data_IF_464294517014
#
_entry.id   IF_464294517014
#
_cell.length_a   1.000
_cell.length_b   1.000
_cell.length_c   1.000
_cell.angle_alpha   90.00
_cell.angle_beta   90.00
_cell.angle_gamma   90.00
#
_symmetry.space_group_name_H-M   'P 1'
#
loop_
_entity.id
_entity.type
_entity.pdbx_description
1 polymer ?
#
# COMPACT_ATOMS: atom_id res chain seq x y z
N UNK A 1 25.38 50.83 84.12
CA UNK A 1 24.70 52.18 84.53
C UNK A 1 23.55 52.55 83.62
N UNK A 2 21.99 52.68 84.18
CA UNK A 2 20.97 52.64 83.17
C UNK A 2 21.05 54.04 82.77
N UNK A 3 20.05 54.53 82.04
CA UNK A 3 18.29 54.49 81.79
C UNK A 3 17.85 54.33 80.47
N UNK A 4 16.25 54.02 80.31
CA UNK A 4 15.32 54.42 81.01
C UNK A 4 14.11 53.48 80.74
N UNK A 5 13.45 53.66 80.98
CA UNK A 5 12.12 53.02 81.14
C UNK A 5 10.65 53.46 80.46
N UNK A 6 9.65 53.57 80.34
CA UNK A 6 8.25 53.94 80.09
C UNK A 6 7.77 53.64 78.62
N UNK A 7 6.34 52.82 78.72
CA UNK A 7 5.06 52.98 79.54
C UNK A 7 4.18 51.49 79.22
N UNK A 8 3.62 51.16 80.56
CA UNK A 8 2.10 50.82 80.40
C UNK A 8 1.55 49.76 79.59
N UNK A 9 1.32 48.71 80.53
CA UNK A 9 0.79 47.47 79.97
C UNK A 9 -0.73 47.27 80.55
N UNK A 10 -2.25 47.91 80.64
CA UNK A 10 -3.16 47.21 80.89
C UNK A 10 -4.49 47.45 79.64
N UNK A 11 -5.80 46.22 79.24
CA UNK A 11 -5.98 45.04 80.12
C UNK A 11 -6.44 44.21 79.12
N UNK A 12 -6.65 42.75 79.09
CA UNK A 12 -7.29 41.97 79.51
C UNK A 12 -8.78 42.00 78.54
N UNK A 13 -8.76 40.49 77.69
CA UNK A 13 -9.98 40.03 77.64
C UNK A 13 -9.59 38.69 77.06
N UNK A 14 -10.14 37.67 77.24
CA UNK A 14 -9.98 36.04 77.21
C UNK A 14 -11.37 35.95 76.18
N UNK A 15 -11.84 34.91 75.56
CA UNK A 15 -10.85 33.60 74.62
C UNK A 15 -12.70 33.26 73.77
N UNK A 16 -11.82 32.80 72.53
CA UNK A 16 -13.04 31.60 71.99
C UNK A 16 -11.88 31.00 71.26
N UNK A 17 -12.13 29.35 71.00
CA UNK A 17 -11.69 28.66 69.88
C UNK A 17 -12.25 28.31 68.73
N UNK A 18 -11.55 28.63 67.59
CA UNK A 18 -12.22 27.75 66.14
C UNK A 18 -11.35 26.51 65.47
N UNK A 19 -11.78 25.41 65.49
CA UNK A 19 -11.39 24.32 65.23
C UNK A 19 -10.43 23.72 63.76
N UNK A 20 -9.67 23.29 63.93
CA UNK A 20 -8.50 22.96 62.65
C UNK A 20 -9.96 22.50 60.95
N UNK A 21 -9.22 23.73 60.18
CA UNK A 21 -9.89 23.08 58.80
C UNK A 21 -9.26 22.11 57.79
N UNK A 22 -9.71 21.14 58.22
CA UNK A 22 -9.14 19.68 57.42
C UNK A 22 -9.65 19.93 55.84
N UNK A 23 -8.43 20.63 55.16
CA UNK A 23 -8.54 20.90 54.15
C UNK A 23 -7.41 19.70 53.28
N UNK A 24 -8.45 18.45 53.21
CA UNK A 24 -7.91 17.12 52.27
C UNK A 24 -8.67 16.91 50.76
N UNK A 25 -7.80 16.51 50.04
CA UNK A 25 -8.55 15.48 48.99
C UNK A 25 -9.14 16.53 47.70
N UNK A 26 -8.49 17.25 47.11
CA UNK A 26 -8.57 17.63 45.42
C UNK A 26 -7.01 17.62 44.70
N UNK A 27 -6.20 17.34 45.03
CA UNK A 27 -5.07 17.25 44.75
C UNK A 27 -4.61 16.05 43.65
N UNK A 28 -4.96 14.54 44.01
CA UNK A 28 -4.61 13.40 42.98
C UNK A 28 -4.76 13.61 42.25
N UNK A 29 -6.41 13.79 41.55
CA UNK A 29 -6.98 13.28 40.22
C UNK A 29 -6.54 14.15 38.82
N UNK A 30 -6.07 15.08 38.82
CA UNK A 30 -5.55 16.11 37.80
C UNK A 30 -4.54 15.54 36.81
N UNK A 31 -3.60 14.54 38.15
CA UNK A 31 -2.36 14.61 36.60
C UNK A 31 -2.91 13.41 36.60
N UNK A 32 -3.58 12.11 36.69
CA UNK A 32 -3.85 10.77 36.20
C UNK A 32 -4.50 11.18 35.13
N UNK A 33 -5.72 12.20 34.99
CA UNK A 33 -6.54 12.01 33.74
C UNK A 33 -5.62 12.63 32.58
N UNK A 34 -4.80 13.62 32.78
CA UNK A 34 -3.77 14.14 31.85
C UNK A 34 -2.85 13.02 31.39
N UNK A 35 -2.53 11.98 31.87
CA UNK A 35 -1.71 10.96 31.93
C UNK A 35 -2.13 9.98 30.96
N UNK A 36 -3.24 10.00 30.86
CA UNK A 36 -4.34 8.58 30.37
C UNK A 36 -4.34 9.67 29.08
N UNK A 37 -4.75 10.77 28.74
CA UNK A 37 -4.79 11.20 27.71
C UNK A 37 -3.51 11.19 26.96
N UNK A 38 -2.28 11.63 27.36
CA UNK A 38 -1.55 11.45 27.07
C UNK A 38 -1.08 10.21 26.85
N UNK A 39 -0.94 9.09 26.78
CA UNK A 39 -0.78 8.09 26.50
C UNK A 39 -1.91 7.57 25.32
N UNK A 40 -3.23 8.12 25.57
CA UNK A 40 -4.32 7.89 24.07
C UNK A 40 -3.58 8.63 23.07
N UNK A 41 -3.01 9.93 23.33
CA UNK A 41 -2.57 11.16 22.34
C UNK A 41 -1.21 9.53 21.70
N UNK A 42 -0.30 9.42 22.39
CA UNK A 42 0.58 8.78 21.85
C UNK A 42 0.48 7.12 21.46
N UNK A 43 -0.60 6.46 21.67
CA UNK A 43 -0.92 5.60 21.19
C UNK A 43 -1.84 5.46 19.55
N UNK A 44 -2.63 6.60 19.75
CA UNK A 44 -2.68 7.25 18.44
C UNK A 44 -2.03 7.39 17.66
N UNK A 45 -0.99 8.29 17.60
CA UNK A 45 0.39 9.13 16.68
C UNK A 45 1.44 7.32 16.54
N UNK A 46 1.47 6.52 17.21
CA UNK A 46 2.00 4.94 17.49
C UNK A 46 1.33 4.19 15.93
N UNK A 47 0.57 4.28 15.99
CA UNK A 47 -1.17 3.80 15.20
C UNK A 47 -0.44 4.25 13.54
N UNK A 48 -0.72 6.19 14.03
CA UNK A 48 -0.65 6.25 12.50
C UNK A 48 1.21 5.83 12.17
N UNK A 49 1.34 6.15 12.43
CA UNK A 49 3.04 5.83 11.88
C UNK A 49 3.19 4.59 11.79
N UNK A 50 2.85 3.14 12.23
CA UNK A 50 2.80 1.72 12.21
C UNK A 50 1.84 1.99 10.78
N UNK A 51 0.72 2.45 10.24
CA UNK A 51 -0.28 2.34 9.62
C UNK A 51 0.56 3.31 8.32
N UNK A 52 1.37 4.06 8.62
CA UNK A 52 2.53 4.86 7.47
C UNK A 52 3.54 4.29 7.12
N UNK A 53 3.82 3.23 7.62
CA UNK A 53 5.50 2.44 7.24
C UNK A 53 4.62 1.04 6.48
N UNK A 54 3.18 0.50 7.19
CA UNK A 54 2.76 -0.36 6.46
C UNK A 54 2.16 0.02 5.10
N UNK A 55 1.63 0.85 4.89
CA UNK A 55 0.93 1.48 3.23
C UNK A 55 2.60 1.43 2.43
N UNK A 56 3.56 2.46 2.75
CA UNK A 56 5.35 2.32 2.43
C UNK A 56 5.93 1.36 2.43
N UNK A 57 5.39 0.30 2.83
CA UNK A 57 5.84 -1.53 2.77
C UNK A 57 5.32 -2.02 1.62
N UNK A 58 3.56 -1.60 1.66
CA UNK A 58 2.94 -1.88 0.39
C UNK A 58 3.39 -2.01 -1.08
N UNK A 59 4.20 -0.58 -0.72
CA UNK A 59 4.45 0.58 -2.04
C UNK A 59 6.18 -0.20 -2.75
N UNK A 60 6.83 -0.84 -1.92
CA UNK A 60 8.01 -1.34 -1.59
C UNK A 60 7.85 -2.73 -3.01
N UNK A 61 8.54 -2.71 -3.71
CA UNK A 61 8.60 -3.92 -4.60
C UNK A 61 9.50 -5.25 -3.55
N UNK A 62 8.66 -5.59 -2.50
CA UNK A 62 8.92 -6.49 -1.14
C UNK A 62 10.44 -7.56 -1.98
N UNK A 63 9.61 -7.85 -3.23
CA UNK A 63 10.70 -8.93 -4.26
C UNK A 63 10.91 -8.04 -5.35
N UNK A 64 12.38 -7.25 -5.15
CA UNK A 64 13.27 -6.67 -6.34
C UNK A 64 13.59 -7.61 -7.31
N UNK A 65 13.60 -8.99 -6.59
CA UNK A 65 14.49 -9.87 -7.87
C UNK A 65 13.59 -10.50 -8.70
N UNK A 66 11.89 -10.91 -8.11
CA UNK A 66 10.71 -11.24 -8.36
C UNK A 66 10.29 -10.05 -9.67
N UNK A 67 10.27 -9.21 -9.02
CA UNK A 67 10.17 -7.92 -9.89
C UNK A 67 10.70 -7.88 -11.09
N UNK A 68 12.31 -8.15 -11.07
CA UNK A 68 12.97 -7.89 -12.20
C UNK A 68 12.91 -9.41 -13.16
N UNK A 69 12.79 -10.27 -12.13
CA UNK A 69 12.42 -11.76 -13.43
C UNK A 69 11.17 -11.51 -14.07
N UNK A 70 9.97 -11.01 -13.51
CA UNK A 70 8.94 -10.40 -14.33
C UNK A 70 9.06 -9.84 -15.34
N UNK A 71 9.52 -8.66 -15.26
CA UNK A 71 10.06 -7.02 -16.12
C UNK A 71 10.88 -7.86 -17.15
N UNK A 72 12.09 -8.35 -17.06
CA UNK A 72 12.66 -9.01 -18.31
C UNK A 72 12.64 -10.46 -18.35
N UNK A 73 12.14 -11.43 -17.81
CA UNK A 73 11.97 -12.81 -18.49
C UNK A 73 10.23 -13.20 -18.92
N UNK A 74 9.15 -12.49 -18.02
CA UNK A 74 7.55 -12.65 -18.27
C UNK A 74 6.96 -11.82 -19.33
N UNK A 75 7.42 -10.41 -19.07
CA UNK A 75 6.50 -9.29 -19.90
C UNK A 75 7.44 -9.57 -21.17
N UNK A 76 8.21 -9.60 -21.98
CA UNK A 76 8.74 -9.75 -22.94
C UNK A 76 7.90 -10.63 -23.69
N UNK A 77 8.15 -12.18 -23.15
CA UNK A 77 7.34 -12.83 -24.16
C UNK A 77 5.60 -12.62 -24.05
N UNK A 78 4.90 -12.36 -22.91
CA UNK A 78 3.74 -12.20 -23.19
C UNK A 78 3.12 -10.65 -24.05
N UNK A 79 4.12 -9.83 -23.92
CA UNK A 79 4.00 -8.63 -24.92
C UNK A 79 3.92 -9.69 -26.56
N UNK A 80 5.28 -10.56 -26.49
CA UNK A 80 5.35 -10.43 -28.29
C UNK A 80 3.97 -11.51 -28.67
N UNK A 81 4.14 -12.49 -27.70
CA UNK A 81 2.56 -13.42 -27.89
C UNK A 81 1.57 -12.72 -28.02
N UNK A 82 1.28 -11.75 -27.29
CA UNK A 82 -0.03 -10.74 -27.31
C UNK A 82 -0.32 -9.95 -28.70
N UNK A 83 1.08 -9.45 -29.23
CA UNK A 83 1.18 -9.06 -30.72
C UNK A 83 1.15 -10.22 -31.95
N UNK A 84 1.28 -11.46 -31.48
CA UNK A 84 1.32 -12.32 -32.61
C UNK A 84 0.13 -12.65 -32.74
N UNK A 85 -0.84 -12.99 -31.30
CA UNK A 85 -1.96 -13.30 -31.26
C UNK A 85 -3.06 -12.58 -31.95
N UNK A 86 -2.75 -11.08 -31.84
CA UNK A 86 -3.70 -9.62 -32.29
C UNK A 86 -3.53 -9.63 -34.13
N UNK A 87 -1.92 -10.26 -34.43
CA UNK A 87 -1.76 -9.82 -36.24
C UNK A 87 -2.46 -11.23 -36.66
N UNK A 88 -2.68 -12.13 -36.17
CA UNK A 88 -3.02 -13.55 -36.53
C UNK A 88 -4.59 -13.41 -36.66
N UNK A 89 -5.18 -12.06 -35.98
CA UNK A 89 -6.81 -12.87 -35.74
C UNK A 89 -6.90 -11.56 -36.72
N UNK A 90 -6.04 -10.23 -36.84
CA UNK A 90 -6.17 -8.89 -38.05
C UNK A 90 -5.99 -9.85 -39.34
N UNK A 91 -4.99 -10.90 -39.72
CA UNK A 91 -4.86 -11.13 -40.78
C UNK A 91 -6.06 -12.43 -41.08
N UNK A 92 -6.63 -12.93 -40.22
CA UNK A 92 -7.85 -14.08 -40.56
C UNK A 92 -8.94 -13.21 -40.60
N UNK A 93 -9.77 -11.99 -39.86
CA UNK A 93 -10.34 -11.30 -40.21
C UNK A 93 -10.20 -10.62 -41.79
N UNK A 94 -8.97 -10.10 -42.30
CA UNK A 94 -8.77 -9.58 -43.45
C UNK A 94 -9.39 -10.54 -44.44
N UNK A 95 -8.61 -11.65 -44.78
CA UNK A 95 -8.94 -13.28 -45.01
C UNK A 95 -10.27 -13.27 -45.60
N UNK A 96 -10.64 -13.44 -44.51
CA UNK A 96 -11.85 -13.27 -44.65
C UNK A 96 -13.40 -12.67 -45.59
N UNK A 97 -13.13 -11.45 -45.30
CA UNK A 97 -13.65 -10.60 -45.87
C UNK A 97 -12.99 -10.39 -47.36
N UNK A 98 -11.97 -10.29 -47.45
CA UNK A 98 -11.21 -10.60 -48.96
C UNK A 98 -11.93 -12.23 -49.79
N UNK A 99 -12.21 -13.10 -49.03
CA UNK A 99 -12.61 -14.41 -49.35
C UNK A 99 -14.04 -14.15 -50.04
N UNK A 100 -14.82 -13.07 -49.11
CA UNK A 100 -16.67 -13.36 -49.27
C UNK A 100 -16.36 -11.74 -50.40
N UNK A 101 -15.64 -10.97 -51.14
CA UNK A 101 -16.04 -9.88 -51.93
C UNK A 101 -16.20 -10.58 -52.96
N UNK A 102 -17.18 -10.08 -53.88
CA UNK A 102 -17.67 -9.88 -55.00
C UNK A 102 -16.21 -9.37 -56.01
N UNK A 103 -15.40 -8.64 -55.54
CA UNK A 103 -14.22 -8.11 -56.44
C UNK A 103 -13.12 -8.95 -56.72
N UNK A 104 -13.23 -9.59 -55.10
CA UNK A 104 -11.94 -10.16 -55.31
C UNK A 104 -11.73 -11.52 -54.85
N UNK A 105 -11.49 -12.43 -55.78
CA UNK A 105 -11.81 -14.51 -56.89
C UNK A 105 -11.48 -14.72 -55.12
N UNK A 106 -11.95 -15.58 -54.44
CA UNK A 106 -11.79 -16.49 -53.52
C UNK A 106 -10.26 -17.61 -53.63
N UNK A 107 -10.15 -18.17 -54.36
CA UNK A 107 -8.93 -18.40 -54.72
C UNK A 107 -7.87 -17.55 -54.54
N UNK A 108 -7.99 -16.66 -54.34
CA UNK A 108 -6.28 -15.83 -55.08
C UNK A 108 -5.37 -16.07 -54.23
N UNK A 109 -4.04 -16.34 -54.68
CA UNK A 109 -2.83 -16.99 -54.28
C UNK A 109 -2.57 -15.86 -53.18
N UNK A 110 -2.66 -15.11 -52.95
CA UNK A 110 -2.23 -14.04 -51.92
C UNK A 110 -3.41 -13.94 -50.41
N UNK A 111 -4.14 -14.47 -50.27
CA UNK A 111 -5.31 -14.88 -49.56
C UNK A 111 -4.68 -16.61 -48.85
N UNK A 112 -4.12 -16.95 -49.99
CA UNK A 112 -3.87 -18.53 -49.48
C UNK A 112 -2.69 -18.60 -48.69
N UNK A 113 -1.72 -17.79 -49.45
CA UNK A 113 -0.74 -17.69 -48.40
C UNK A 113 -0.77 -16.53 -46.96
N UNK A 114 -1.65 -15.89 -47.17
CA UNK A 114 -2.39 -15.15 -45.46
C UNK A 114 -2.70 -16.29 -44.99
N UNK A 115 -3.10 -17.42 -45.58
CA UNK A 115 -4.06 -18.38 -44.50
C UNK A 115 -2.35 -19.24 -44.00
N UNK A 116 -1.60 -19.98 -44.87
CA UNK A 116 -0.28 -20.31 -44.80
C UNK A 116 0.48 -19.56 -43.50
N UNK A 117 0.81 -18.36 -43.59
CA UNK A 117 0.90 -17.44 -42.69
C UNK A 117 0.72 -16.97 -41.18
N UNK A 118 -0.80 -17.11 -40.93
CA UNK A 118 -1.54 -17.18 -39.75
C UNK A 118 -1.43 -18.17 -39.24
N UNK A 119 -1.19 -19.54 -39.72
CA UNK A 119 -0.56 -21.32 -39.16
C UNK A 119 0.81 -20.92 -39.04
N UNK A 120 1.44 -20.52 -39.22
CA UNK A 120 3.09 -20.50 -38.83
C UNK A 120 2.92 -19.58 -37.64
N UNK A 121 1.94 -18.04 -37.72
CA UNK A 121 2.27 -17.55 -36.74
C UNK A 121 1.41 -18.14 -35.20
N UNK A 122 0.23 -18.75 -35.37
CA UNK A 122 -0.06 -19.63 -34.48
C UNK A 122 0.54 -20.81 -34.40
N UNK A 123 1.73 -21.76 -34.83
CA UNK A 123 2.79 -22.70 -34.13
C UNK A 123 4.04 -22.22 -33.50
N UNK A 124 4.20 -20.44 -33.63
CA UNK A 124 5.08 -19.32 -33.22
C UNK A 124 4.46 -19.21 -31.56
N UNK A 125 3.12 -18.80 -31.91
CA UNK A 125 2.29 -18.52 -30.10
C UNK A 125 2.17 -19.80 -29.47
N UNK A 126 2.30 -20.85 -29.89
CA UNK A 126 2.25 -21.98 -29.14
C UNK A 126 3.73 -22.55 -28.51
N UNK A 127 5.00 -22.09 -29.34
CA UNK A 127 6.11 -22.06 -28.81
C UNK A 127 6.61 -21.14 -27.60
N UNK A 128 6.34 -19.90 -27.48
CA UNK A 128 6.27 -18.82 -26.85
C UNK A 128 5.40 -19.01 -25.50
N UNK A 129 4.30 -19.50 -25.61
CA UNK A 129 3.12 -19.92 -24.44
C UNK A 129 3.64 -21.07 -23.57
N UNK A 130 4.16 -21.89 -24.53
CA UNK A 130 4.98 -22.98 -23.69
C UNK A 130 6.26 -22.68 -22.91
N UNK A 131 6.87 -21.54 -23.57
CA UNK A 131 8.09 -20.84 -22.31
C UNK A 131 7.48 -20.32 -21.55
N UNK A 132 6.52 -19.24 -21.62
CA UNK A 132 6.48 -18.63 -21.06
C UNK A 132 5.57 -19.42 -19.50
N UNK A 133 4.19 -19.96 -20.44
CA UNK A 133 4.08 -21.14 -19.17
C UNK A 133 4.79 -21.80 -18.03
N UNK A 134 6.15 -21.83 -18.26
CA UNK A 134 7.18 -22.96 -17.63
C UNK A 134 8.01 -21.89 -16.86
N UNK A 135 7.96 -20.28 -17.21
CA UNK A 135 8.34 -19.33 -16.10
C UNK A 135 7.68 -18.80 -15.20
N UNK A 136 5.97 -18.95 -15.75
CA UNK A 136 5.24 -18.58 -14.81
C UNK A 136 4.91 -19.69 -13.60
N UNK A 137 5.49 -21.42 -13.86
CA UNK A 137 5.35 -22.23 -12.75
C UNK A 137 6.50 -22.02 -11.92
N UNK A 138 7.59 -21.43 -12.37
CA UNK A 138 8.57 -21.21 -11.40
C UNK A 138 8.59 -20.05 -10.73
N UNK A 139 7.49 -18.86 -11.36
CA UNK A 139 7.13 -18.20 -10.39
C UNK A 139 6.04 -18.50 -9.16
N UNK A 140 5.38 -18.98 -9.46
CA UNK A 140 4.43 -19.79 -8.85
C UNK A 140 5.02 -20.28 -7.42
N UNK A 141 5.93 -21.32 -7.73
CA UNK A 141 6.26 -22.48 -7.16
C UNK A 141 7.66 -21.53 -5.99
N UNK A 142 7.76 -20.78 -6.40
CA UNK A 142 8.90 -19.73 -5.25
C UNK A 142 7.92 -18.62 -4.55
N UNK A 143 6.50 -18.97 -4.30
CA UNK A 143 5.87 -18.51 -3.56
C UNK A 143 5.03 -19.01 -2.33
#
# INVERSE_FOLDING_TARGET
>A
MSDNQIDKHIPITNPISESPIDEESEFENIESSNSINKCIDKTENTLKDINSIKDELCKLPLNPCESQYINNSINPLLNILYLLAQTSSGLSNSARFLTTSSIVHPKNSDIKDTVHLIYKINDECDDIYDVLKKRLEILLDNC
#
